data_IF_089873933179
#
_entry.id   IF_089873933179
#
_cell.length_a   1.000
_cell.length_b   1.000
_cell.length_c   1.000
_cell.angle_alpha   90.00
_cell.angle_beta   90.00
_cell.angle_gamma   90.00
#
_symmetry.space_group_name_H-M   'P 1'
#
loop_
_entity.id
_entity.type
_entity.pdbx_description
1 polymer ?
#
# COMPACT_ATOMS: atom_id res chain seq x y z
N UNK A 1 -8.41 3.64 10.68
CA UNK A 1 -8.07 4.85 10.65
C UNK A 1 -7.46 5.00 9.59
N UNK A 2 -8.00 6.06 8.30
CA UNK A 2 -6.65 5.98 7.36
C UNK A 2 -6.35 7.27 7.47
N UNK A 3 -4.87 7.24 7.72
CA UNK A 3 -3.89 8.15 7.73
C UNK A 3 -3.58 8.71 6.57
N UNK A 4 -3.81 9.96 5.52
CA UNK A 4 -3.38 10.31 4.48
C UNK A 4 -1.90 10.47 3.99
N UNK A 5 -1.81 10.03 2.95
CA UNK A 5 -0.63 9.85 2.86
C UNK A 5 0.21 10.77 1.99
N UNK A 6 0.41 12.31 1.78
CA UNK A 6 0.93 12.92 0.77
C UNK A 6 2.36 12.43 0.32
N UNK A 7 2.12 12.52 -1.00
CA UNK A 7 3.27 11.70 -1.56
C UNK A 7 3.56 10.67 -1.66
N UNK A 8 2.63 9.47 -1.32
CA UNK A 8 3.37 8.56 -0.97
C UNK A 8 3.55 7.32 -2.75
N UNK A 9 2.99 8.79 -3.57
CA UNK A 9 3.44 7.81 -4.68
C UNK A 9 4.45 8.34 -5.44
N UNK A 10 5.51 8.70 -4.89
CA UNK A 10 6.85 9.40 -5.12
C UNK A 10 7.72 8.57 -4.33
N UNK A 11 8.45 7.92 -5.61
CA UNK A 11 9.29 6.54 -5.84
C UNK A 11 10.35 7.53 -4.63
N UNK A 12 11.09 6.40 -4.00
CA UNK A 12 12.29 7.04 -3.35
C UNK A 12 14.06 6.42 -3.47
N UNK A 13 13.40 4.87 -4.34
CA UNK A 13 15.09 3.89 -4.45
C UNK A 13 15.92 3.58 -3.29
N UNK A 14 14.75 3.62 -1.99
CA UNK A 14 15.61 3.25 -1.52
C UNK A 14 15.23 1.43 -1.20
N UNK A 15 15.75 0.37 -1.28
CA UNK A 15 15.17 -0.83 -1.04
C UNK A 15 14.92 -1.39 -0.15
N UNK A 16 15.66 -0.88 1.00
CA UNK A 16 15.60 -0.86 2.61
C UNK A 16 14.44 0.09 3.34
N UNK A 17 13.36 0.51 2.66
CA UNK A 17 12.74 1.70 3.38
C UNK A 17 11.20 0.70 3.02
N UNK A 18 10.84 0.11 4.18
CA UNK A 18 9.57 -0.30 4.36
C UNK A 18 8.06 0.51 5.20
N UNK A 19 7.54 -0.08 4.74
CA UNK A 19 5.83 0.41 5.04
C UNK A 19 5.05 -0.52 5.62
N UNK A 20 4.72 -0.72 7.02
CA UNK A 20 3.65 -1.96 7.34
C UNK A 20 2.34 -1.45 7.48
N UNK A 21 1.17 -1.52 6.86
CA UNK A 21 -0.11 -1.67 6.99
C UNK A 21 -0.65 -2.41 7.64
N UNK A 22 -1.47 -1.85 9.17
CA UNK A 22 -1.45 -2.22 9.91
C UNK A 22 -3.35 -2.81 10.19
N UNK A 23 -3.99 -3.90 9.72
CA UNK A 23 -5.37 -3.67 9.94
C UNK A 23 -5.52 -4.30 11.69
N UNK A 24 -6.58 -3.42 12.57
CA UNK A 24 -6.57 -3.88 14.16
C UNK A 24 -8.09 -3.92 13.88
N UNK A 25 -8.43 -5.13 14.29
CA UNK A 25 -9.72 -5.31 14.88
C UNK A 25 -10.01 -5.43 16.60
N UNK A 26 -10.93 -5.53 16.63
CA UNK A 26 -11.38 -5.71 17.89
C UNK A 26 -11.46 -6.62 19.11
N UNK A 27 -11.75 -7.78 18.26
CA UNK A 27 -11.40 -9.15 18.73
C UNK A 27 -10.91 -10.25 18.33
N UNK A 28 -9.71 -10.24 17.11
CA UNK A 28 -8.96 -10.63 16.30
C UNK A 28 -7.13 -10.11 16.38
N UNK A 29 -6.41 -10.60 16.18
CA UNK A 29 -5.08 -10.73 15.68
C UNK A 29 -4.72 -9.33 15.03
N UNK A 30 -4.29 -8.45 15.01
CA UNK A 30 -3.28 -7.39 14.22
C UNK A 30 -2.86 -7.97 12.98
N UNK A 31 -3.56 -7.53 11.93
CA UNK A 31 -2.61 -8.17 10.90
C UNK A 31 -1.82 -7.07 9.97
N UNK A 32 -0.58 -7.45 9.53
CA UNK A 32 0.83 -6.67 9.29
C UNK A 32 0.77 -6.88 7.83
N UNK A 33 0.30 -5.82 6.74
CA UNK A 33 1.43 -6.24 5.68
C UNK A 33 2.08 -5.25 5.29
N UNK A 34 3.21 -6.49 4.82
CA UNK A 34 4.62 -5.81 4.87
C UNK A 34 4.98 -5.41 3.00
N UNK A 35 5.18 -4.05 3.01
CA UNK A 35 5.32 -3.74 1.74
C UNK A 35 6.70 -2.65 1.70
N UNK A 36 7.73 -2.89 0.70
CA UNK A 36 8.81 -2.26 0.20
C UNK A 36 8.22 -0.94 -0.26
N UNK A 37 8.54 0.00 0.43
CA UNK A 37 8.20 1.39 -0.13
C UNK A 37 7.65 2.09 -1.87
N UNK A 38 8.52 1.58 -2.47
CA UNK A 38 8.57 1.94 -3.52
C UNK A 38 7.46 1.01 -4.25
N UNK A 39 6.97 -0.36 -3.96
CA UNK A 39 5.80 -1.26 -4.25
C UNK A 39 4.97 -0.68 -4.30
N UNK A 40 4.74 -0.08 -3.18
CA UNK A 40 3.37 0.58 -2.39
C UNK A 40 2.95 1.45 -2.74
N UNK A 41 4.25 2.62 -3.07
CA UNK A 41 3.77 3.67 -4.11
C UNK A 41 3.34 3.31 -5.53
N UNK A 42 3.57 2.17 -6.09
CA UNK A 42 3.11 1.61 -7.24
C UNK A 42 1.84 1.31 -7.66
N UNK A 43 1.59 0.84 -6.30
CA UNK A 43 0.03 0.21 -5.96
C UNK A 43 -1.07 1.05 -5.93
N UNK A 44 -0.41 2.31 -4.97
CA UNK A 44 -1.46 3.21 -4.55
C UNK A 44 -1.66 4.00 -5.67
N UNK A 45 -0.17 4.06 -6.41
CA UNK A 45 -0.49 5.04 -7.64
C UNK A 45 -1.56 4.31 -9.11
N UNK A 46 -1.47 3.30 -9.60
CA UNK A 46 -2.61 2.08 -9.62
C UNK A 46 -3.80 2.45 -10.01
N UNK A 47 -3.95 2.54 -8.35
CA UNK A 47 -5.65 2.22 -7.71
C UNK A 47 -6.25 3.72 -7.97
N UNK A 48 -4.96 4.70 -7.16
CA UNK A 48 -5.64 5.77 -7.56
C UNK A 48 -5.92 6.22 -9.26
N UNK A 49 -5.03 5.95 -10.45
CA UNK A 49 -5.54 5.68 -12.02
C UNK A 49 -6.65 5.49 -12.36
N UNK A 50 -7.08 3.94 -11.92
CA UNK A 50 -8.34 2.81 -11.86
C UNK A 50 -9.16 4.12 -11.21
N UNK A 51 -9.30 4.80 -10.21
CA UNK A 51 -10.43 5.20 -9.68
C UNK A 51 -10.66 6.53 -10.87
N UNK A 52 -10.25 7.28 -11.17
CA UNK A 52 -9.54 8.78 -12.09
C UNK A 52 -10.47 8.27 -13.61
N UNK A 53 -10.00 6.80 -13.87
CA UNK A 53 -10.62 6.19 -15.26
C UNK A 53 -12.06 5.52 -15.12
N UNK A 54 -12.95 5.69 -14.32
CA UNK A 54 -14.13 5.29 -13.88
C UNK A 54 -14.77 6.55 -13.84
N UNK A 55 -15.83 6.79 -14.86
CA UNK A 55 -16.75 7.82 -15.05
C UNK A 55 -17.66 7.66 -13.84
N UNK A 56 -18.34 9.18 -13.06
CA UNK A 56 -19.27 9.02 -12.57
C UNK A 56 -20.52 8.40 -13.13
N UNK A 57 -21.83 8.22 -12.35
CA UNK A 57 -23.08 7.82 -13.22
C UNK A 57 -23.24 8.84 -14.32
N UNK A 58 -22.94 10.16 -13.94
CA UNK A 58 -23.42 11.14 -15.00
C UNK A 58 -22.59 11.32 -15.87
N UNK A 59 -21.54 10.20 -16.21
CA UNK A 59 -20.84 10.32 -17.45
C UNK A 59 -19.71 11.25 -17.64
N UNK A 60 -19.56 12.08 -16.35
CA UNK A 60 -18.66 13.14 -16.02
C UNK A 60 -17.40 12.51 -15.53
N UNK A 61 -16.53 13.41 -15.76
CA UNK A 61 -15.11 12.79 -15.15
C UNK A 61 -15.15 13.17 -13.58
N UNK A 62 -14.31 12.41 -12.77
CA UNK A 62 -13.93 12.78 -11.63
C UNK A 62 -12.95 13.42 -11.50
N UNK A 63 -13.37 14.22 -9.99
CA UNK A 63 -12.59 15.35 -9.79
C UNK A 63 -10.96 14.24 -9.28
N UNK A 64 -10.39 15.57 -9.48
CA UNK A 64 -9.02 15.11 -8.50
C UNK A 64 -9.48 14.79 -7.30
N UNK A 65 -8.48 14.28 -6.29
CA UNK A 65 -8.61 13.96 -4.82
C UNK A 65 -7.39 14.43 -4.41
N UNK A 66 -7.46 15.02 -3.23
CA UNK A 66 -5.92 15.44 -3.11
C UNK A 66 -5.46 14.06 -1.94
N UNK A 67 -5.73 13.02 -2.01
CA UNK A 67 -5.71 11.72 -0.92
C UNK A 67 -5.40 10.78 -2.17
N UNK A 68 -4.57 9.59 -1.37
CA UNK A 68 -4.36 8.59 -2.25
C UNK A 68 -4.68 7.55 -1.19
N UNK A 69 -5.14 6.04 -1.46
CA UNK A 69 -5.21 5.24 -0.84
C UNK A 69 -4.65 3.72 -1.29
N UNK A 70 -4.65 3.01 -0.65
CA UNK A 70 -4.68 1.37 -0.48
C UNK A 70 -5.78 0.78 0.32
N UNK A 71 -6.76 -0.07 0.33
CA UNK A 71 -7.65 -0.29 1.84
C UNK A 71 -7.68 -1.82 0.97
N UNK A 72 -8.42 -2.73 1.84
CA UNK A 72 -9.02 -4.66 1.69
C UNK A 72 -9.19 -4.68 0.55
N UNK A 73 -10.29 -3.52 0.16
CA UNK A 73 -11.64 -3.80 -1.09
C UNK A 73 -10.68 -4.00 -2.30
N UNK A 74 -9.27 -3.44 -2.43
CA UNK A 74 -8.84 -3.40 -3.16
C UNK A 74 -7.25 -4.30 -3.57
N UNK A 75 -7.09 -5.40 -2.66
CA UNK A 75 -5.86 -5.74 -2.59
C UNK A 75 -6.35 -7.41 -3.50
N UNK A 76 -5.17 -7.37 -3.95
CA UNK A 76 -5.18 -8.43 -5.09
C UNK A 76 -4.47 -9.61 -4.00
N UNK A 77 -4.00 -11.25 -4.87
CA UNK A 77 -3.56 -11.96 -3.75
C UNK A 77 -2.23 -11.81 -3.55
N UNK A 78 -1.47 -10.80 -4.30
CA UNK A 78 -0.05 -10.54 -3.33
C UNK A 78 -0.20 -9.52 -2.32
N UNK A 79 -0.97 -8.86 -2.67
CA UNK A 79 -1.70 -8.04 -1.07
C UNK A 79 -1.77 -8.91 -0.10
N UNK A 80 -2.67 -9.51 0.05
CA UNK A 80 -2.84 -10.76 0.71
C UNK A 80 -1.80 -11.69 1.01
N UNK A 81 -0.47 -12.36 0.43
CA UNK A 81 0.16 -12.96 0.42
C UNK A 81 1.33 -12.10 1.48
N UNK A 82 0.99 -10.90 1.29
CA UNK A 82 2.33 -9.68 2.73
C UNK A 82 1.55 -9.66 4.29
N UNK A 83 0.42 -10.43 4.71
CA UNK A 83 -0.08 -10.30 5.77
C UNK A 83 0.73 -11.48 6.42
N UNK A 84 1.81 -10.74 7.71
CA UNK A 84 2.51 -11.35 8.40
C UNK A 84 3.68 -12.04 7.55
N UNK A 85 3.50 -11.47 6.72
CA UNK A 85 5.07 -11.85 5.97
C UNK A 85 6.13 -11.29 6.18
N UNK A 86 7.27 -11.22 7.46
CA UNK A 86 8.33 -10.57 7.78
C UNK A 86 9.67 -10.70 7.38
N UNK A 87 9.36 -11.95 6.19
CA UNK A 87 10.61 -12.46 5.63
C UNK A 87 11.65 -11.57 4.81
N UNK A 88 10.59 -10.58 4.08
CA UNK A 88 11.60 -9.97 3.39
C UNK A 88 12.59 -8.61 3.98
N UNK A 89 11.62 -8.21 5.69
CA UNK A 89 12.87 -7.70 6.24
C UNK A 89 14.28 -8.52 7.03
N UNK A 90 13.41 -9.54 7.34
CA UNK A 90 14.52 -10.62 7.39
C UNK A 90 15.37 -10.45 6.90
N UNK A 91 15.19 -11.59 5.27
CA UNK A 91 16.47 -11.30 4.55
C UNK A 91 17.38 -10.27 4.26
N UNK A 92 17.04 -8.70 4.45
CA UNK A 92 17.88 -7.54 4.30
C UNK A 92 18.42 -7.74 5.54
N UNK A 93 17.84 -7.75 6.43
CA UNK A 93 18.81 -8.03 7.62
C UNK A 93 19.74 -8.79 8.23
N UNK A 94 19.57 -9.92 7.59
CA UNK A 94 20.83 -11.08 7.29
C UNK A 94 21.56 -10.78 6.39
N UNK A 95 21.14 -9.88 5.27
CA UNK A 95 22.61 -9.52 4.38
C UNK A 95 23.48 -8.48 4.80
N UNK A 96 22.93 -7.67 5.36
CA UNK A 96 23.63 -6.60 6.32
C UNK A 96 24.65 -7.24 7.57
N UNK A 97 24.51 -8.24 8.03
CA UNK A 97 25.02 -8.74 8.98
C UNK A 97 26.16 -10.08 8.61
N UNK A 98 26.28 -9.81 7.54
CA UNK A 98 27.15 -10.80 6.73
C UNK A 98 28.31 -10.13 6.27
#
# INVERSE_FOLDING_TARGET
MVRTLPNITTKKGNPSLFIVLVNLEESELPEFYIYEYDVLADIIQRNYEAYHAKPKLDGSKRKDVGFRWHDTKLFTDDDRNRKNNWKPIEMKLAKHSA
#
